data_IF_743420429102
#
_entry.id   IF_743420429102
#
_cell.length_a   1.000
_cell.length_b   1.000
_cell.length_c   1.000
_cell.angle_alpha   90.00
_cell.angle_beta   90.00
_cell.angle_gamma   90.00
#
_symmetry.space_group_name_H-M   'P 1'
#
loop_
_entity.id
_entity.type
_entity.pdbx_description
1 polymer ?
#
# COMPACT_ATOMS: atom_id res chain seq x y z
N UNK A 1 -11.98 9.88 9.54
CA UNK A 1 -13.62 9.32 9.79
C UNK A 1 -13.95 8.58 11.12
N UNK A 2 -15.20 8.43 11.20
CA UNK A 2 -16.34 8.11 12.15
C UNK A 2 -16.19 6.70 11.46
N UNK A 3 -16.12 5.82 12.26
CA UNK A 3 -16.21 4.31 12.02
C UNK A 3 -16.20 4.27 13.56
N UNK A 4 -17.08 2.59 13.78
CA UNK A 4 -16.58 1.77 15.34
C UNK A 4 -15.05 1.01 14.59
N UNK A 5 -15.05 1.07 16.37
CA UNK A 5 -13.05 0.54 16.53
C UNK A 5 -13.60 -0.73 17.15
N UNK A 6 -13.03 -1.52 16.89
CA UNK A 6 -12.43 -3.17 17.70
C UNK A 6 -12.48 -3.18 19.02
N UNK A 7 -11.45 -1.79 18.86
CA UNK A 7 -11.06 -1.88 20.49
C UNK A 7 -12.04 -1.19 21.80
N UNK A 8 -12.87 -0.13 21.05
CA UNK A 8 -13.66 0.42 22.11
C UNK A 8 -14.96 -0.61 22.52
N UNK A 9 -15.19 -1.69 21.81
CA UNK A 9 -16.14 -2.41 21.86
C UNK A 9 -16.20 -3.96 22.76
N UNK A 10 -17.00 -3.99 23.97
CA UNK A 10 -17.31 -5.29 24.37
C UNK A 10 -17.42 -6.03 23.81
N UNK A 11 -16.52 -6.86 24.06
CA UNK A 11 -16.34 -8.40 23.18
C UNK A 11 -16.53 -9.48 24.28
N UNK A 12 -16.78 -9.32 25.36
CA UNK A 12 -16.95 -10.52 26.22
C UNK A 12 -17.80 -11.72 26.41
N UNK A 13 -17.86 -12.95 25.99
CA UNK A 13 -18.75 -13.86 25.30
C UNK A 13 -19.10 -13.59 24.03
N UNK A 14 -18.94 -12.52 23.19
CA UNK A 14 -19.85 -12.32 21.68
C UNK A 14 -18.51 -13.49 20.84
N UNK A 15 -19.08 -13.92 20.07
CA UNK A 15 -18.52 -14.51 18.89
C UNK A 15 -17.97 -13.18 17.65
N UNK A 16 -16.77 -13.38 17.77
CA UNK A 16 -16.06 -12.36 16.52
C UNK A 16 -15.52 -12.65 15.45
N UNK A 17 -16.08 -12.31 14.59
CA UNK A 17 -15.34 -12.68 13.10
C UNK A 17 -14.47 -12.00 12.58
N UNK A 18 -13.57 -11.44 12.45
CA UNK A 18 -12.25 -10.79 12.03
C UNK A 18 -11.73 -11.35 10.30
N UNK A 19 -11.73 -10.10 9.17
CA UNK A 19 -11.40 -10.23 8.40
C UNK A 19 -9.84 -9.78 8.32
N UNK A 20 -8.67 -10.92 8.39
CA UNK A 20 -7.53 -10.56 7.85
C UNK A 20 -6.72 -10.75 7.21
N UNK A 21 -5.69 -10.22 6.56
CA UNK A 21 -5.21 -10.83 5.73
C UNK A 21 -3.84 -11.84 5.59
N UNK A 22 -4.34 -13.38 5.23
CA UNK A 22 -3.46 -13.72 5.70
C UNK A 22 -2.86 -14.52 4.25
N UNK A 23 -2.94 -14.09 3.52
CA UNK A 23 -2.80 -14.16 2.20
C UNK A 23 -0.82 -14.50 2.11
N UNK A 24 -0.31 -14.76 2.80
CA UNK A 24 1.42 -15.37 2.42
C UNK A 24 1.40 -15.87 1.35
N UNK A 25 3.10 -16.12 1.00
CA UNK A 25 3.62 -16.76 0.15
C UNK A 25 3.86 -18.38 0.60
N UNK A 26 3.42 -19.34 0.43
CA UNK A 26 3.26 -20.89 -0.08
C UNK A 26 3.78 -21.83 -0.58
N UNK A 27 5.25 -22.05 -0.43
CA UNK A 27 5.92 -23.03 -1.11
C UNK A 27 6.00 -24.69 -0.88
N UNK A 28 5.25 -25.58 -1.23
CA UNK A 28 5.42 -27.10 -1.02
C UNK A 28 4.81 -27.12 0.40
N UNK A 29 3.90 -26.17 0.72
CA UNK A 29 3.20 -26.32 2.04
C UNK A 29 3.98 -25.38 3.05
N UNK A 30 5.02 -24.92 3.04
CA UNK A 30 5.68 -23.88 3.94
C UNK A 30 5.62 -22.72 3.66
N UNK A 31 5.70 -21.39 4.76
CA UNK A 31 5.26 -20.22 4.44
C UNK A 31 6.80 -20.09 4.39
N UNK A 32 7.03 -18.64 3.21
CA UNK A 32 8.15 -18.13 3.20
C UNK A 32 8.61 -16.82 3.49
N UNK A 33 7.25 -16.01 4.04
CA UNK A 33 7.42 -14.98 4.58
C UNK A 33 5.86 -15.05 5.62
N UNK A 34 6.22 -14.39 7.09
CA UNK A 34 5.06 -14.07 7.88
C UNK A 34 4.85 -12.99 8.35
N UNK A 35 5.49 -12.33 7.44
CA UNK A 35 4.84 -10.63 7.95
C UNK A 35 3.20 -10.04 8.22
N UNK A 36 2.93 -10.70 7.31
CA UNK A 36 1.39 -10.33 7.48
C UNK A 36 0.93 -11.22 8.55
N UNK A 37 1.03 -12.26 8.72
CA UNK A 37 0.34 -13.26 10.45
C UNK A 37 1.22 -12.50 11.53
N UNK A 38 2.46 -12.49 11.71
CA UNK A 38 2.59 -11.61 12.53
C UNK A 38 2.22 -10.41 12.62
N UNK A 39 1.85 -9.69 11.72
CA UNK A 39 0.64 -8.17 11.46
C UNK A 39 -0.20 -8.19 12.12
N UNK A 40 -1.33 -9.47 11.83
CA UNK A 40 -2.14 -9.81 12.39
C UNK A 40 -2.53 -10.50 14.06
N UNK A 41 -1.38 -10.54 14.40
CA UNK A 41 -1.39 -11.41 15.68
C UNK A 41 -1.76 -10.25 16.99
N UNK A 42 -1.38 -9.21 16.75
CA UNK A 42 -2.08 -8.25 17.68
C UNK A 42 -3.24 -7.91 17.99
N UNK A 43 -4.14 -8.45 17.19
CA UNK A 43 -5.78 -7.68 16.46
C UNK A 43 -6.56 -9.46 17.51
N UNK A 44 -5.64 -10.16 16.96
CA UNK A 44 -6.10 -11.62 17.07
C UNK A 44 -6.03 -12.11 18.70
N UNK A 45 -5.08 -11.21 19.38
CA UNK A 45 -4.59 -11.49 20.79
C UNK A 45 -5.38 -10.42 21.43
N UNK A 46 -5.98 -9.29 20.83
CA UNK A 46 -6.74 -8.32 21.50
C UNK A 46 -8.32 -8.90 21.44
N UNK A 47 -8.73 -9.26 20.60
CA UNK A 47 -10.01 -9.69 21.17
C UNK A 47 -10.05 -10.83 21.93
N UNK A 48 -9.21 -12.01 21.68
CA UNK A 48 -8.89 -12.67 23.02
C UNK A 48 -9.16 -12.13 24.18
N UNK A 49 -8.34 -11.23 24.42
CA UNK A 49 -7.53 -10.71 25.80
C UNK A 49 -9.35 -10.15 26.52
N UNK A 50 -9.99 -9.81 25.21
CA UNK A 50 -11.45 -9.08 25.59
C UNK A 50 -12.28 -10.32 25.77
N UNK A 51 -12.02 -11.02 26.41
CA UNK A 51 -12.84 -12.14 26.03
C UNK A 51 -13.96 -13.12 24.92
N UNK A 52 -12.90 -12.61 23.77
CA UNK A 52 -14.07 -13.03 22.98
C UNK A 52 -13.90 -14.80 22.17
N UNK A 53 -15.04 -15.04 21.42
CA UNK A 53 -15.01 -16.53 21.13
C UNK A 53 -14.41 -15.91 19.41
N UNK A 54 -13.47 -16.52 19.44
CA UNK A 54 -12.95 -15.52 18.12
C UNK A 54 -12.91 -16.44 16.56
N UNK A 55 -13.27 -15.95 15.84
CA UNK A 55 -12.91 -16.26 14.46
C UNK A 55 -12.22 -15.92 13.57
N UNK A 56 -11.58 -16.52 12.53
CA UNK A 56 -10.47 -15.70 11.63
C UNK A 56 -10.96 -15.77 10.58
N UNK A 57 -11.19 -15.49 9.23
CA UNK A 57 -10.72 -15.74 7.84
C UNK A 57 -10.07 -14.74 6.94
N UNK A 58 -9.85 -15.42 5.78
CA UNK A 58 -8.64 -14.95 5.04
C UNK A 58 -9.05 -15.38 3.55
N UNK A 59 -8.60 -14.90 2.68
CA UNK A 59 -8.05 -15.65 1.11
C UNK A 59 -6.77 -15.80 1.18
N UNK A 60 -6.65 -17.00 0.66
CA UNK A 60 -4.96 -17.65 0.07
C UNK A 60 -5.16 -18.05 -1.43
N UNK A 61 -4.11 -16.98 -1.97
CA UNK A 61 -4.31 -17.23 -3.31
C UNK A 61 -5.30 -16.87 -4.49
N UNK A 62 -4.88 -17.73 -5.38
CA UNK A 62 -6.27 -16.80 -6.36
C UNK A 62 -6.90 -18.62 -6.99
N UNK A 63 -7.51 -19.39 -6.07
CA UNK A 63 -8.30 -20.56 -6.40
C UNK A 63 -9.10 -19.94 -7.65
N UNK A 64 -9.98 -21.18 -7.86
CA UNK A 64 -11.28 -21.13 -8.83
C UNK A 64 -12.14 -21.70 -7.61
N UNK A 65 -13.34 -20.68 -7.44
CA UNK A 65 -14.60 -20.93 -6.53
C UNK A 65 -15.43 -22.08 -6.96
N UNK A 66 -15.58 -23.02 -5.65
CA UNK A 66 -15.92 -24.07 -6.00
C UNK A 66 -14.82 -25.44 -6.22
N UNK A 67 -14.37 -24.93 -6.26
CA UNK A 67 -12.95 -25.94 -6.42
C UNK A 67 -11.55 -26.23 -5.33
N UNK A 68 -11.82 -26.19 -4.44
CA UNK A 68 -10.73 -26.39 -3.33
C UNK A 68 -9.64 -27.14 -3.63
N UNK A 69 -8.35 -26.58 -3.56
CA UNK A 69 -7.04 -27.35 -3.50
C UNK A 69 -6.24 -27.36 -2.00
N UNK A 70 -5.78 -28.43 -1.90
CA UNK A 70 -4.70 -28.85 -1.09
C UNK A 70 -4.05 -27.47 -0.90
N UNK A 71 -2.95 -27.04 -2.05
CA UNK A 71 -2.07 -26.22 -1.98
C UNK A 71 -2.46 -24.72 -1.87
N UNK A 72 -3.61 -24.29 -1.92
CA UNK A 72 -4.64 -23.25 -1.20
C UNK A 72 -5.10 -23.25 -0.48
N UNK A 73 -4.87 -24.69 0.95
CA UNK A 73 -5.46 -24.35 1.97
C UNK A 73 -4.93 -23.60 3.23
N UNK A 74 -5.54 -22.39 3.74
CA UNK A 74 -5.14 -22.12 4.80
C UNK A 74 -4.09 -23.22 6.39
N UNK A 75 -4.58 -24.35 6.13
CA UNK A 75 -4.11 -25.03 7.02
C UNK A 75 -2.31 -24.86 7.19
N UNK A 76 -1.51 -24.36 6.68
CA UNK A 76 -0.03 -23.69 6.94
C UNK A 76 -0.36 -22.69 7.95
N UNK A 77 -1.21 -21.85 7.61
CA UNK A 77 -1.64 -20.75 8.60
C UNK A 77 -1.97 -20.93 10.00
N UNK A 78 -2.80 -21.97 9.87
CA UNK A 78 -3.76 -22.34 10.86
C UNK A 78 -2.33 -23.44 12.49
N UNK A 79 -1.60 -23.98 11.27
CA UNK A 79 -0.60 -24.42 12.36
C UNK A 79 0.66 -22.94 12.71
N UNK A 80 0.94 -22.01 12.09
CA UNK A 80 1.51 -20.90 12.57
C UNK A 80 0.52 -20.49 13.47
N UNK A 81 0.00 -19.99 13.13
CA UNK A 81 -1.07 -19.24 14.37
C UNK A 81 -1.41 -20.17 16.14
N UNK A 82 -1.26 -21.53 15.70
CA UNK A 82 -1.36 -22.31 16.61
C UNK A 82 0.04 -22.10 17.44
N UNK A 83 1.40 -22.38 17.26
CA UNK A 83 2.20 -21.93 17.42
C UNK A 83 2.31 -20.78 18.32
N UNK A 84 2.19 -19.18 17.34
CA UNK A 84 2.66 -18.55 17.77
C UNK A 84 1.43 -17.45 18.46
N UNK A 85 0.48 -18.49 19.29
CA UNK A 85 -0.94 -18.19 20.40
C UNK A 85 -0.87 -18.68 21.05
N UNK A 86 -0.03 -20.00 21.34
CA UNK A 86 0.21 -21.19 22.63
C UNK A 86 -1.04 -21.68 22.72
N UNK A 87 -2.04 -21.80 21.89
CA UNK A 87 -3.32 -23.09 21.90
C UNK A 87 -3.32 -23.34 20.80
N UNK A 88 -4.42 -24.20 20.68
CA UNK A 88 -4.74 -24.89 19.24
C UNK A 88 -5.79 -23.70 18.48
N UNK A 89 -5.16 -23.95 17.01
CA UNK A 89 -6.08 -23.26 16.04
C UNK A 89 -6.55 -23.96 15.00
N UNK A 90 -8.13 -24.45 15.39
CA UNK A 90 -8.58 -25.37 14.26
C UNK A 90 -9.09 -24.56 13.17
N UNK A 91 -8.37 -25.52 12.18
CA UNK A 91 -9.19 -25.04 10.44
C UNK A 91 -10.44 -25.42 10.58
N UNK A 92 -11.42 -25.03 10.62
CA UNK A 92 -12.79 -25.40 9.92
C UNK A 92 -12.88 -25.33 7.99
N UNK A 93 -13.69 -26.11 7.81
CA UNK A 93 -13.56 -26.52 6.29
C UNK A 93 -14.95 -26.28 5.76
N UNK A 94 -16.11 -26.58 6.77
CA UNK A 94 -17.53 -26.36 6.42
C UNK A 94 -17.66 -25.71 7.81
N UNK A 95 -17.84 -24.59 7.16
CA UNK A 95 -18.21 -23.58 8.50
C UNK A 95 -19.36 -22.31 8.05
N UNK A 96 -19.90 -22.99 6.74
CA UNK A 96 -21.59 -21.58 6.06
C UNK A 96 -22.49 -21.97 6.96
N UNK A 97 -22.72 -23.07 7.74
CA UNK A 97 -23.72 -23.40 8.71
C UNK A 97 -23.57 -23.25 10.08
N UNK A 98 -22.28 -22.68 10.39
CA UNK A 98 -22.10 -22.39 11.72
C UNK A 98 -20.69 -23.03 11.96
N UNK A 99 -20.36 -22.55 13.16
CA UNK A 99 -19.20 -22.63 13.59
C UNK A 99 -18.99 -22.78 15.19
N UNK A 100 -18.75 -23.93 15.82
CA UNK A 100 -18.30 -24.12 17.36
C UNK A 100 -17.45 -23.19 17.85
N UNK A 101 -17.14 -22.49 18.71
CA UNK A 101 -15.79 -21.58 19.43
C UNK A 101 -16.54 -21.01 20.60
N UNK A 102 -15.78 -21.47 21.44
CA UNK A 102 -15.88 -20.94 23.00
C UNK A 102 -15.19 -19.75 23.12
N UNK A 103 -15.75 -18.50 24.47
CA UNK A 103 -14.76 -17.38 24.98
C UNK A 103 -13.05 -17.88 24.84
N UNK A 104 -12.82 -17.30 24.49
CA UNK A 104 -10.97 -17.36 24.94
C UNK A 104 -10.57 -18.33 23.93
N UNK A 105 -11.59 -19.14 22.84
CA UNK A 105 -10.60 -19.90 21.84
C UNK A 105 -10.92 -18.97 20.59
N UNK A 106 -9.62 -19.58 19.49
CA UNK A 106 -9.91 -18.68 18.22
C UNK A 106 -10.03 -20.32 17.01
N UNK A 107 -10.47 -19.74 16.07
CA UNK A 107 -10.63 -20.75 15.12
C UNK A 107 -10.08 -20.06 13.67
N UNK A 108 -9.90 -20.79 12.54
CA UNK A 108 -9.50 -20.33 11.81
C UNK A 108 -10.54 -20.97 10.17
N UNK A 109 -11.24 -20.09 9.66
CA UNK A 109 -12.12 -20.77 8.74
C UNK A 109 -11.26 -20.95 7.15
N UNK A 110 -11.94 -22.18 6.59
CA UNK A 110 -10.63 -22.50 5.21
C UNK A 110 -10.83 -21.13 3.90
N UNK A 111 -10.24 -20.65 3.50
CA UNK A 111 -9.96 -20.18 2.33
C UNK A 111 -11.16 -19.75 1.72
N UNK A 112 -11.67 -18.06 2.30
CA UNK A 112 -12.95 -17.94 1.37
C UNK A 112 -13.10 -17.89 0.03
N UNK A 113 -12.26 -17.42 -0.64
CA UNK A 113 -12.07 -17.87 -2.24
C UNK A 113 -12.62 -19.49 -2.36
N UNK A 114 -12.76 -20.33 -1.81
CA UNK A 114 -13.39 -21.76 -2.25
C UNK A 114 -14.67 -21.38 -2.43
N UNK A 115 -15.42 -20.29 -1.64
CA UNK A 115 -16.53 -19.88 -1.78
C UNK A 115 -17.33 -19.60 -2.90
N UNK A 116 -17.75 -20.32 -4.01
CA UNK A 116 -18.62 -19.37 -4.65
C UNK A 116 -19.56 -18.16 -4.24
N UNK A 117 -19.21 -17.09 -5.02
CA UNK A 117 -19.75 -16.29 -4.59
C UNK A 117 -19.24 -14.68 -4.19
N UNK A 118 -18.06 -15.40 -3.56
CA UNK A 118 -17.04 -14.91 -2.90
C UNK A 118 -16.35 -13.32 -3.43
N UNK A 119 -15.86 -13.64 -4.80
CA UNK A 119 -15.52 -12.76 -5.09
C UNK A 119 -16.59 -11.38 -5.99
N UNK A 120 -17.85 -11.92 -5.95
CA UNK A 120 -18.72 -11.32 -6.66
C UNK A 120 -20.10 -10.37 -5.58
N UNK A 121 -19.15 -10.44 -4.42
CA UNK A 121 -19.84 -10.12 -3.19
C UNK A 121 -21.61 -10.62 -3.32
N UNK A 122 -21.63 -11.94 -3.01
CA UNK A 122 -23.19 -12.59 -2.83
C UNK A 122 -23.50 -12.45 -1.50
N UNK A 123 -24.98 -11.72 -1.97
CA UNK A 123 -25.41 -11.36 -0.88
C UNK A 123 -25.72 -12.33 -0.02
N UNK A 124 -26.45 -13.65 -0.73
CA UNK A 124 -26.34 -15.03 0.25
C UNK A 124 -25.05 -15.56 1.57
N UNK A 125 -23.73 -15.68 0.36
CA UNK A 125 -22.78 -15.49 0.92
C UNK A 125 -22.26 -14.73 2.13
N UNK A 126 -22.77 -13.49 2.14
CA UNK A 126 -21.89 -12.53 3.01
C UNK A 126 -23.02 -12.78 4.33
N UNK A 127 -24.75 -13.09 4.27
CA UNK A 127 -25.38 -13.28 4.92
C UNK A 127 -25.28 -14.31 5.93
N UNK A 128 -24.66 -15.80 5.38
CA UNK A 128 -24.31 -16.60 5.81
C UNK A 128 -22.65 -16.83 7.11
N UNK A 129 -21.98 -15.93 6.07
CA UNK A 129 -20.76 -15.44 7.08
C UNK A 129 -21.32 -14.14 8.81
N UNK A 130 -22.17 -13.06 7.87
CA UNK A 130 -23.02 -12.51 9.22
C UNK A 130 -23.62 -13.06 9.79
N UNK A 131 -24.37 -14.15 10.25
CA UNK A 131 -25.00 -15.51 11.18
C UNK A 131 -24.14 -16.10 11.46
N UNK A 132 -22.69 -16.14 11.70
CA UNK A 132 -21.91 -16.50 12.39
C UNK A 132 -21.30 -16.17 13.24
N UNK A 133 -21.53 -14.32 13.69
CA UNK A 133 -20.82 -13.83 14.43
C UNK A 133 -22.04 -12.53 14.98
N UNK A 134 -21.38 -12.40 16.54
CA UNK A 134 -22.19 -10.83 16.96
C UNK A 134 -21.74 -9.72 16.18
N UNK A 135 -20.33 -9.75 16.10
CA UNK A 135 -19.51 -9.06 16.10
C UNK A 135 -18.25 -8.86 14.40
N UNK A 136 -18.47 -8.46 13.49
CA UNK A 136 -17.44 -8.59 12.48
C UNK A 136 -16.60 -7.43 12.84
N UNK A 137 -15.24 -7.83 12.53
CA UNK A 137 -14.41 -6.93 12.40
C UNK A 137 -13.25 -7.03 11.41
N UNK A 138 -13.50 -5.87 10.09
CA UNK A 138 -12.05 -5.16 8.98
C UNK A 138 -11.12 -5.23 9.55
N UNK A 139 -10.28 -5.92 9.28
CA UNK A 139 -8.83 -5.65 9.39
C UNK A 139 -7.55 -5.75 8.41
N UNK A 140 -8.09 -6.14 7.24
CA UNK A 140 -7.36 -5.99 6.17
C UNK A 140 -7.80 -5.06 5.52
N UNK A 141 -6.80 -4.02 5.31
CA UNK A 141 -6.78 -3.17 4.90
C UNK A 141 -6.38 -2.86 3.29
N UNK A 142 -5.23 -4.11 2.99
CA UNK A 142 -4.79 -4.62 1.25
C UNK A 142 -5.75 -5.07 0.67
N UNK A 143 -6.79 -5.65 1.40
CA UNK A 143 -7.81 -5.92 0.31
C UNK A 143 -9.09 -4.96 0.27
N UNK A 144 -9.20 -3.87 1.18
CA UNK A 144 -10.22 -3.24 1.57
C UNK A 144 -11.05 -2.65 0.50
N UNK A 145 -10.30 -2.07 -0.80
CA UNK A 145 -10.52 -1.52 -2.57
C UNK A 145 -11.91 -2.40 -3.18
N UNK A 146 -11.80 -3.79 -2.57
CA UNK A 146 -12.32 -4.89 -3.70
C UNK A 146 -13.97 -4.99 -2.68
N UNK A 147 -14.77 -4.94 -3.10
CA UNK A 147 -15.95 -5.20 -2.71
C UNK A 147 -16.68 -6.82 -2.76
N UNK A 148 -15.98 -7.93 -1.35
CA UNK A 148 -16.15 -8.96 -1.85
C UNK A 148 -17.30 -9.35 -0.11
N UNK A 149 -17.85 -10.51 -0.67
CA UNK A 149 -18.78 -11.26 0.18
C UNK A 149 -18.03 -10.90 1.65
N UNK A 150 -16.23 -11.12 1.59
CA UNK A 150 -15.91 -11.51 3.16
C UNK A 150 -15.31 -10.02 4.00
N UNK A 151 -15.72 -9.27 2.71
CA UNK A 151 -14.66 -7.72 3.32
C UNK A 151 -15.73 -6.48 3.38
N UNK A 152 -16.63 -6.53 2.29
CA UNK A 152 -18.03 -5.72 2.37
C UNK A 152 -19.19 -6.30 2.77
N UNK A 153 -19.28 -7.29 2.09
CA UNK A 153 -20.96 -7.60 2.38
C UNK A 153 -21.27 -8.04 3.49
N UNK A 154 -20.23 -8.79 3.91
CA UNK A 154 -20.24 -9.49 5.22
C UNK A 154 -20.76 -8.28 6.82
N UNK A 155 -19.79 -7.43 6.17
CA UNK A 155 -19.89 -5.93 7.31
C UNK A 155 -21.39 -5.13 6.96
N UNK A 156 -21.91 -5.22 6.14
CA UNK A 156 -23.39 -5.10 5.78
C UNK A 156 -24.66 -5.42 6.44
N UNK A 157 -24.54 -6.98 6.44
CA UNK A 157 -25.18 -7.89 7.03
C UNK A 157 -24.66 -8.29 8.69
N UNK A 158 -23.91 -7.66 9.38
CA UNK A 158 -23.36 -8.52 10.57
C UNK A 158 -24.28 -7.17 11.43
N UNK A 159 -24.32 -8.19 12.68
CA UNK A 159 -25.18 -7.12 14.01
C UNK A 159 -24.45 -5.85 14.41
N UNK A 160 -23.32 -5.85 14.14
CA UNK A 160 -22.11 -5.12 14.75
C UNK A 160 -20.89 -5.40 13.29
N UNK A 161 -20.40 -4.24 13.05
CA UNK A 161 -19.36 -4.30 12.06
C UNK A 161 -18.20 -3.07 12.40
N UNK A 162 -17.28 -3.33 12.58
CA UNK A 162 -15.92 -2.40 13.36
C UNK A 162 -14.91 -2.92 12.51
N UNK A 163 -14.01 -1.84 12.76
CA UNK A 163 -12.43 -1.41 12.20
C UNK A 163 -11.90 -2.69 13.09
N UNK A 164 -10.51 -3.31 12.62
CA UNK A 164 -9.71 -3.61 13.59
C UNK A 164 -8.40 -2.86 13.65
N UNK A 165 -7.30 -2.76 14.77
CA UNK A 165 -6.69 -1.91 15.07
C UNK A 165 -5.69 -1.60 13.59
N UNK A 166 -5.68 -3.04 12.86
CA UNK A 166 -4.59 -2.49 11.63
C UNK A 166 -5.29 -1.72 10.36
N UNK A 167 -6.79 -2.04 10.53
CA UNK A 167 -7.43 -0.98 9.49
C UNK A 167 -7.80 0.30 10.14
N UNK A 168 -7.67 0.85 11.06
CA UNK A 168 -8.00 1.79 12.03
C UNK A 168 -6.71 2.77 11.75
N UNK A 169 -5.44 2.15 12.26
CA UNK A 169 -3.87 2.98 12.28
C UNK A 169 -3.68 3.25 10.95
N UNK A 170 -4.27 1.96 9.48
CA UNK A 170 -3.83 3.13 8.42
C UNK A 170 -4.90 3.98 8.31
N UNK A 171 -6.42 4.09 8.42
CA UNK A 171 -7.33 5.13 7.92
C UNK A 171 -6.97 6.08 8.94
N UNK A 172 -6.20 5.84 10.32
CA UNK A 172 -6.25 7.53 11.33
C UNK A 172 -4.66 8.06 10.18
N UNK A 173 -3.71 7.74 10.21
CA UNK A 173 -2.66 7.69 9.12
C UNK A 173 -3.12 8.81 7.75
N UNK A 174 -4.02 7.81 6.89
CA UNK A 174 -4.43 8.32 5.65
C UNK A 174 -5.87 9.85 5.81
N UNK A 175 -5.81 9.63 7.02
CA UNK A 175 -6.96 10.80 7.41
C UNK A 175 -6.05 12.19 7.58
N UNK A 176 -5.45 11.50 8.58
CA UNK A 176 -4.45 12.63 9.09
C UNK A 176 -3.42 13.31 8.16
N UNK A 177 -2.89 12.59 6.80
CA UNK A 177 -2.34 13.22 6.21
C UNK A 177 -2.64 13.60 4.38
N UNK A 178 -4.27 12.87 4.66
CA UNK A 178 -4.89 13.51 3.13
C UNK A 178 -6.54 14.69 3.75
N UNK A 179 -6.90 14.41 5.00
CA UNK A 179 -7.85 14.77 5.46
C UNK A 179 -7.56 16.00 5.89
N UNK A 180 -6.97 16.03 6.99
CA UNK A 180 -6.67 17.29 7.81
C UNK A 180 -5.14 17.17 7.99
N UNK A 181 -4.08 17.75 6.67
CA UNK A 181 -2.64 17.91 6.98
C UNK A 181 -2.25 18.92 7.56
N UNK A 182 -1.17 18.93 8.01
CA UNK A 182 -0.48 20.09 8.56
C UNK A 182 0.02 20.71 7.42
N UNK A 183 0.46 21.81 7.17
CA UNK A 183 1.04 22.37 6.05
C UNK A 183 2.41 23.28 6.99
N UNK A 184 3.50 23.59 5.45
CA UNK A 184 3.27 22.73 4.41
C UNK A 184 3.07 21.27 3.86
N UNK A 185 2.29 20.66 2.97
CA UNK A 185 2.26 19.53 3.24
C UNK A 185 3.11 19.48 1.28
N UNK A 186 3.60 18.16 1.68
CA UNK A 186 4.70 18.09 -0.04
C UNK A 186 4.46 16.49 -0.06
N UNK A 187 3.83 16.06 -1.24
CA UNK A 187 3.76 14.91 -2.09
C UNK A 187 5.11 14.65 -2.89
N UNK A 188 5.06 13.75 -3.05
CA UNK A 188 6.30 12.25 -3.84
C UNK A 188 5.52 11.73 -4.79
N UNK A 189 5.32 11.62 -6.20
CA UNK A 189 4.55 10.97 -6.75
C UNK A 189 5.78 10.33 -7.90
N UNK A 190 6.16 9.57 -7.80
CA UNK A 190 7.43 9.01 -9.10
C UNK A 190 6.87 7.59 -9.65
N UNK A 191 7.19 7.94 -10.73
CA UNK A 191 7.06 6.25 -11.79
C UNK A 191 7.41 6.48 -12.89
N UNK A 192 7.37 5.09 -13.75
CA UNK A 192 7.42 5.44 -15.13
C UNK A 192 6.71 6.24 -16.09
N UNK A 193 4.95 6.52 -15.24
CA UNK A 193 4.53 6.77 -16.89
C UNK A 193 3.22 7.73 -15.79
N UNK A 194 3.31 8.89 -16.56
CA UNK A 194 1.70 9.94 -15.76
C UNK A 194 0.50 8.96 -16.05
N UNK A 195 0.23 8.24 -17.19
CA UNK A 195 -0.97 7.80 -17.47
C UNK A 195 -1.32 7.10 -16.40
N UNK A 196 -0.50 6.11 -15.59
CA UNK A 196 -0.70 5.41 -14.58
C UNK A 196 -0.51 5.70 -13.40
N UNK A 197 -0.10 6.93 -13.70
CA UNK A 197 -0.41 7.43 -11.49
C UNK A 197 -1.28 9.19 -11.99
N UNK A 198 -1.88 9.31 -13.02
CA UNK A 198 -3.07 10.18 -13.72
C UNK A 198 -3.88 10.86 -12.27
N UNK A 199 -4.73 9.72 -11.56
CA UNK A 199 -5.55 9.66 -10.57
C UNK A 199 -4.68 10.43 -9.36
N UNK A 200 -3.56 9.72 -8.88
CA UNK A 200 -2.54 10.10 -7.88
C UNK A 200 -2.37 11.46 -7.94
N UNK A 201 -1.67 11.63 -9.36
CA UNK A 201 -1.47 12.68 -9.20
C UNK A 201 -2.56 14.31 -9.49
N UNK A 202 -3.71 13.98 -9.76
CA UNK A 202 -4.80 15.06 -9.90
C UNK A 202 -5.52 14.87 -8.42
N UNK A 203 -5.59 13.95 -7.52
CA UNK A 203 -6.01 13.72 -6.58
C UNK A 203 -4.81 14.92 -5.45
N UNK A 204 -3.75 14.57 -5.20
CA UNK A 204 -2.82 14.97 -4.52
C UNK A 204 -2.55 16.37 -5.07
N UNK A 205 -2.48 16.63 -6.18
CA UNK A 205 -2.20 18.35 -6.45
C UNK A 205 -3.22 19.45 -6.08
N UNK A 206 -4.41 18.68 -5.64
CA UNK A 206 -5.72 19.73 -5.57
C UNK A 206 -5.62 19.82 -3.21
N UNK A 207 -4.58 18.82 -2.78
CA UNK A 207 -4.37 19.02 -1.22
C UNK A 207 -3.04 19.65 -0.63
N UNK A 208 -2.05 19.35 -1.78
CA UNK A 208 -0.44 19.51 -1.36
C UNK A 208 -0.27 21.28 -1.90
N UNK A 209 0.73 21.69 -0.99
CA UNK A 209 1.68 22.80 -1.48
C UNK A 209 2.79 22.81 -2.49
N UNK A 210 3.29 21.30 -2.21
CA UNK A 210 4.44 20.93 -3.49
C UNK A 210 4.43 19.93 -4.06
N UNK A 211 4.66 19.32 -5.09
CA UNK A 211 4.63 18.27 -5.46
C UNK A 211 5.96 17.72 -6.69
N UNK A 212 6.64 17.12 -5.62
CA UNK A 212 7.97 16.38 -6.04
C UNK A 212 7.52 15.38 -7.38
N UNK A 213 7.81 15.37 -8.05
CA UNK A 213 7.80 14.23 -9.36
C UNK A 213 9.37 13.42 -9.50
N UNK A 214 9.07 12.00 -9.90
CA UNK A 214 10.54 11.53 -9.91
C UNK A 214 9.84 10.99 -11.20
N UNK A 215 11.32 9.67 -12.09
CA UNK A 215 11.17 8.81 -12.72
C UNK A 215 10.96 9.40 -14.39
N UNK A 216 10.25 8.56 -15.23
CA UNK A 216 9.21 8.72 -16.46
C UNK A 216 8.20 10.12 -16.07
N UNK A 217 7.53 9.90 -15.05
CA UNK A 217 6.85 11.13 -14.63
C UNK A 217 7.46 12.99 -14.67
N UNK A 218 9.09 12.58 -13.96
CA UNK A 218 9.52 13.89 -14.17
C UNK A 218 9.77 14.38 -15.28
N UNK A 219 10.30 12.88 -16.43
CA UNK A 219 10.51 13.76 -17.67
C UNK A 219 9.45 14.29 -18.42
N UNK A 220 8.48 13.50 -18.01
CA UNK A 220 6.86 14.13 -19.09
C UNK A 220 6.69 15.44 -17.94
N UNK A 221 7.12 16.25 -17.18
CA UNK A 221 7.07 17.26 -17.11
C UNK A 221 8.28 17.96 -16.87
N UNK A 222 9.32 18.06 -17.35
CA UNK A 222 10.42 18.55 -17.51
C UNK A 222 10.35 18.63 -19.53
N UNK A 223 9.75 17.69 -19.95
CA UNK A 223 9.66 17.56 -21.77
C UNK A 223 8.14 18.97 -21.66
N UNK A 224 7.35 18.77 -20.73
CA UNK A 224 6.52 19.90 -20.61
C UNK A 224 6.79 21.54 -20.26
N UNK A 225 8.03 21.87 -19.39
CA UNK A 225 8.39 22.85 -19.80
C UNK A 225 9.78 23.15 -20.78
N UNK A 226 9.77 22.51 -21.64
CA UNK A 226 10.53 22.94 -23.12
C UNK A 226 12.04 21.85 -22.83
N UNK A 227 12.35 21.88 -22.24
CA UNK A 227 13.24 20.90 -22.18
C UNK A 227 14.33 19.48 -22.87
N UNK A 228 15.15 18.76 -23.46
CA UNK A 228 15.08 18.09 -24.03
C UNK A 228 14.99 16.73 -23.21
N UNK A 229 14.56 15.93 -23.18
CA UNK A 229 14.82 14.70 -22.35
C UNK A 229 15.43 13.39 -23.07
N UNK A 230 15.96 13.65 -24.28
CA UNK A 230 16.60 12.87 -25.32
C UNK A 230 15.72 11.43 -25.51
N UNK A 231 16.72 10.18 -24.77
CA UNK A 231 15.83 8.83 -25.13
C UNK A 231 15.06 8.69 -23.83
N UNK A 232 15.14 9.26 -22.73
CA UNK A 232 14.25 9.13 -21.75
C UNK A 232 12.90 8.13 -22.04
N UNK A 233 12.53 7.68 -20.73
CA UNK A 233 10.92 6.76 -20.68
C UNK A 233 10.36 8.84 -20.38
N UNK A 234 9.13 9.12 -21.27
CA UNK A 234 8.32 9.69 -21.13
C UNK A 234 6.79 9.76 -21.74
N UNK A 235 5.91 10.24 -21.50
CA UNK A 235 4.76 10.16 -22.54
C UNK A 235 4.65 11.68 -22.93
N UNK A 236 4.61 11.65 -24.75
CA UNK A 236 4.57 12.72 -25.13
C UNK A 236 2.88 13.32 -25.38
N UNK A 237 2.08 12.61 -25.47
CA UNK A 237 0.92 12.79 -25.31
C UNK A 237 0.06 13.16 -24.11
N UNK A 238 1.05 13.28 -22.97
CA UNK A 238 0.26 13.78 -21.82
C UNK A 238 0.97 14.88 -21.26
N UNK A 239 1.85 15.58 -22.08
CA UNK A 239 2.98 17.21 -22.04
C UNK A 239 2.16 18.05 -21.47
N UNK A 240 0.80 18.04 -22.16
CA UNK A 240 -0.55 19.06 -21.84
C UNK A 240 -0.56 18.98 -20.23
N UNK A 241 -1.39 17.72 -20.13
CA UNK A 241 -1.88 17.10 -19.46
C UNK A 241 -0.89 17.92 -17.61
N UNK A 242 0.63 17.38 -17.90
CA UNK A 242 1.73 17.64 -16.76
C UNK A 242 1.46 19.03 -16.88
N UNK A 243 1.27 20.21 -17.69
CA UNK A 243 1.32 21.74 -17.70
C UNK A 243 -0.36 22.32 -17.01
N UNK A 244 -1.02 21.52 -17.30
CA UNK A 244 -2.24 21.80 -16.66
C UNK A 244 -2.15 21.62 -14.87
N UNK A 245 -1.04 19.68 -14.61
CA UNK A 245 -1.24 19.87 -12.75
C UNK A 245 0.15 21.00 -12.64
N UNK A 246 0.98 21.20 -13.05
CA UNK A 246 2.24 22.12 -12.47
C UNK A 246 1.21 23.65 -12.65
N UNK A 247 -0.10 23.90 -13.57
CA UNK A 247 -0.97 25.48 -13.27
C UNK A 247 -1.37 25.29 -11.95
N UNK A 248 -1.94 23.96 -11.01
CA UNK A 248 -2.55 24.32 -9.99
C UNK A 248 -1.81 24.32 -8.73
N UNK A 249 -0.46 23.27 -8.81
CA UNK A 249 0.48 23.28 -7.60
C UNK A 249 2.04 23.58 -8.10
N UNK A 250 2.58 23.86 -6.95
CA UNK A 250 3.96 24.01 -7.15
C UNK A 250 4.54 22.77 -7.85
N UNK A 251 5.40 22.67 -8.65
CA UNK A 251 6.11 21.30 -9.28
C UNK A 251 7.63 21.48 -9.36
N UNK A 252 8.41 21.67 -8.00
CA UNK A 252 10.00 21.63 -8.42
C UNK A 252 10.19 21.28 -9.21
N UNK A 253 10.97 21.36 -10.19
CA UNK A 253 11.88 20.21 -11.26
C UNK A 253 12.75 20.20 -10.98
N UNK A 254 14.19 18.93 -11.64
CA UNK A 254 14.71 19.06 -11.64
C UNK A 254 15.44 19.85 -12.19
N UNK A 255 16.98 20.39 -11.19
CA UNK A 255 17.77 21.57 -12.25
C UNK A 255 19.19 20.54 -12.95
N UNK A 256 19.42 19.54 -12.60
CA UNK A 256 20.29 18.53 -12.92
C UNK A 256 19.50 17.09 -13.03
N UNK A 257 20.27 16.54 -13.50
CA UNK A 257 20.03 15.33 -13.73
C UNK A 257 21.20 14.18 -13.93
N UNK A 258 20.93 12.61 -13.68
CA UNK A 258 22.24 11.68 -13.96
C UNK A 258 21.66 11.12 -15.05
N UNK A 259 22.66 10.67 -16.22
CA UNK A 259 21.77 10.40 -17.72
C UNK A 259 23.41 9.31 -17.84
N UNK A 260 22.94 7.91 -18.32
CA UNK A 260 23.75 7.60 -19.43
C UNK A 260 23.34 7.51 -21.29
N UNK A 261 24.26 7.17 -21.72
CA UNK A 261 24.05 7.37 -23.00
C UNK A 261 23.36 5.73 -23.33
N UNK A 262 22.06 5.92 -24.17
CA UNK A 262 21.39 5.54 -24.43
C UNK A 262 22.11 3.69 -25.20
N UNK A 263 22.97 4.36 -26.05
CA UNK A 263 23.71 3.02 -26.85
C UNK A 263 24.22 1.88 -25.57
N UNK A 264 24.79 2.41 -24.61
CA UNK A 264 25.40 1.61 -23.49
C UNK A 264 23.54 0.87 -22.84
N UNK A 265 22.74 0.93 -22.97
CA UNK A 265 21.33 0.29 -22.20
C UNK A 265 20.92 -0.75 -22.91
N UNK A 266 20.98 -1.99 -22.48
CA UNK A 266 19.75 -3.10 -23.22
C UNK A 266 18.77 -3.79 -22.82
N UNK A 267 17.61 -3.16 -22.99
CA UNK A 267 16.36 -3.50 -22.29
C UNK A 267 16.29 -5.11 -22.14
N UNK A 268 16.62 -5.74 -22.74
CA UNK A 268 16.57 -7.39 -22.28
C UNK A 268 17.49 -7.43 -20.87
N UNK A 269 18.04 -7.07 -20.68
CA UNK A 269 18.97 -6.93 -19.54
C UNK A 269 19.10 -5.34 -19.00
N UNK A 270 17.98 -4.62 -18.35
CA UNK A 270 17.72 -3.35 -18.38
C UNK A 270 18.87 -3.39 -16.70
N UNK A 271 18.58 -3.65 -16.03
CA UNK A 271 19.54 -3.31 -14.45
C UNK A 271 20.82 -3.99 -14.80
N UNK A 272 21.48 -4.51 -15.15
CA UNK A 272 22.74 -5.25 -15.62
C UNK A 272 23.33 -4.34 -16.31
N UNK A 273 22.96 -3.30 -17.54
CA UNK A 273 23.05 -2.86 -18.37
C UNK A 273 23.60 -1.14 -17.40
N UNK A 274 22.77 -1.06 -17.12
CA UNK A 274 22.97 0.18 -16.16
C UNK A 274 23.80 -0.03 -15.38
N UNK A 275 24.36 -0.94 -14.42
CA UNK A 275 25.44 -1.46 -13.73
C UNK A 275 26.90 -0.82 -14.19
N UNK A 276 26.61 -1.57 -15.51
CA UNK A 276 28.01 -1.49 -16.56
C UNK A 276 28.01 0.28 -17.16
N UNK A 277 26.82 0.77 -17.23
CA UNK A 277 26.95 1.98 -17.79
C UNK A 277 27.54 2.98 -17.39
N UNK A 278 28.36 4.51 -17.83
CA UNK A 278 28.55 5.34 -17.15
C UNK A 278 28.20 6.32 -17.04
N UNK A 279 27.25 6.52 -15.71
CA UNK A 279 26.44 7.80 -15.04
C UNK A 279 27.36 8.96 -15.23
N UNK A 280 26.61 10.08 -15.66
CA UNK A 280 27.01 11.38 -16.02
C UNK A 280 26.38 12.34 -15.32
N UNK A 281 26.65 12.99 -14.49
CA UNK A 281 25.64 14.30 -13.74
C UNK A 281 25.74 15.37 -15.12
N UNK A 282 24.44 15.80 -15.83
CA UNK A 282 24.28 16.91 -16.35
C UNK A 282 23.06 18.03 -15.56
N UNK A 283 23.55 19.13 -15.81
CA UNK A 283 22.63 20.51 -16.08
C UNK A 283 21.00 19.84 -16.80
N UNK A 284 20.25 19.85 -16.85
CA UNK A 284 18.99 19.43 -17.34
C UNK A 284 18.71 20.47 -18.93
N UNK A 285 18.99 21.53 -19.14
CA UNK A 285 19.39 22.37 -20.37
C UNK A 285 20.36 21.70 -21.29
N UNK A 286 21.79 21.01 -20.83
CA UNK A 286 22.65 20.19 -21.41
C UNK A 286 22.19 18.52 -21.56
N UNK A 287 21.45 18.25 -21.48
CA UNK A 287 21.03 16.94 -21.91
C UNK A 287 20.46 17.06 -23.49
N UNK A 288 21.66 15.47 -23.99
CA UNK A 288 21.27 15.23 -25.21
C UNK A 288 20.53 14.45 -26.27
N UNK A 289 20.15 14.80 -26.98
CA UNK A 289 19.26 13.75 -27.97
C UNK A 289 19.47 11.81 -27.17
N UNK A 290 20.79 11.53 -27.07
CA UNK A 290 21.17 9.99 -26.61
C UNK A 290 21.19 9.93 -25.53
N UNK A 291 20.91 11.03 -24.97
CA UNK A 291 20.73 10.16 -22.88
C UNK A 291 19.61 9.91 -22.52
N UNK A 292 19.52 9.48 -21.74
CA UNK A 292 18.46 8.69 -21.12
C UNK A 292 18.93 9.14 -19.75
N UNK A 293 17.88 10.12 -19.05
CA UNK A 293 17.85 10.39 -17.48
C UNK A 293 17.25 9.36 -16.30
N UNK A 294 18.16 9.11 -15.51
CA UNK A 294 18.00 7.41 -14.94
C UNK A 294 17.87 8.37 -13.28
N UNK A 295 18.50 9.46 -13.25
CA UNK A 295 17.81 10.03 -11.35
C UNK A 295 18.12 11.46 -11.57
N UNK A 296 17.45 11.77 -10.57
CA UNK A 296 17.92 13.57 -10.57
C UNK A 296 19.53 13.82 -9.88
N UNK A 297 20.01 14.90 -10.25
CA UNK A 297 21.52 15.25 -9.75
C UNK A 297 21.43 15.75 -8.63
N UNK A 298 22.58 15.69 -8.01
CA UNK A 298 23.22 16.18 -6.04
C UNK A 298 22.40 17.28 -6.14
N UNK A 299 22.16 18.84 -7.22
CA UNK A 299 22.15 20.04 -6.44
C UNK A 299 20.42 19.97 -6.36
N UNK A 300 19.39 18.88 -7.01
CA UNK A 300 18.19 18.75 -7.14
C UNK A 300 17.71 18.23 -6.28
N UNK A 301 18.22 16.91 -5.89
CA UNK A 301 18.74 16.25 -4.26
C UNK A 301 18.66 17.16 -2.94
N UNK A 302 19.39 18.01 -2.86
CA UNK A 302 19.70 19.08 -2.42
C UNK A 302 18.26 19.47 -2.15
N UNK A 303 17.94 20.47 -3.38
CA UNK A 303 16.80 21.44 -2.94
C UNK A 303 15.78 20.77 -2.34
N UNK A 304 15.04 19.53 -3.07
CA UNK A 304 14.16 18.40 -2.45
C UNK A 304 14.35 17.98 -1.39
N UNK A 305 15.68 18.16 -0.72
CA UNK A 305 16.14 17.76 0.85
C UNK A 305 15.42 18.52 1.69
N UNK A 306 15.54 19.93 1.35
CA UNK A 306 15.27 21.09 1.82
C UNK A 306 13.78 21.18 1.53
N UNK A 307 12.87 21.27 0.77
CA UNK A 307 11.61 21.26 1.21
C UNK A 307 11.46 20.19 1.84
N UNK A 308 12.06 18.92 1.94
CA UNK A 308 11.41 18.10 3.08
C UNK A 308 11.37 18.21 4.42
N UNK A 309 12.55 18.61 4.83
CA UNK A 309 13.03 19.13 5.97
C UNK A 309 12.51 19.98 6.40
N UNK A 310 11.72 20.51 5.55
CA UNK A 310 10.71 22.21 6.12
C UNK A 310 9.60 22.03 5.36
N UNK A 311 8.61 20.80 5.55
CA UNK A 311 7.61 20.43 5.08
C UNK A 311 7.11 19.90 6.86
N UNK A 312 5.82 19.95 7.04
CA UNK A 312 4.96 19.33 7.86
C UNK A 312 4.14 18.35 8.08
N UNK A 313 4.05 17.68 6.53
CA UNK A 313 3.42 16.35 6.34
C UNK A 313 3.80 16.09 5.16
N UNK A 314 4.71 14.72 4.98
CA UNK A 314 4.72 13.83 3.59
C UNK A 314 4.06 13.01 3.78
N UNK A 315 3.68 12.95 1.97
CA UNK A 315 2.92 11.53 1.37
C UNK A 315 4.17 11.00 0.28
N UNK A 316 4.73 10.09 0.85
CA UNK A 316 5.53 9.71 -0.37
C UNK A 316 5.18 8.22 -0.90
N UNK A 317 5.39 8.27 -2.34
CA UNK A 317 4.69 7.40 -3.40
C UNK A 317 5.86 7.16 -4.56
N UNK A 318 6.87 6.34 -4.76
CA UNK A 318 7.16 6.18 -5.46
C UNK A 318 9.43 6.57 -5.38
N UNK A 319 9.79 5.88 -5.96
CA UNK A 319 11.28 6.56 -6.02
C UNK A 319 11.97 7.87 -7.22
N UNK A 320 13.17 8.33 -7.48
CA UNK A 320 13.18 9.37 -7.96
C UNK A 320 13.74 8.91 -9.16
N UNK A 321 14.40 7.85 -9.18
CA UNK A 321 15.38 7.23 -10.00
C UNK A 321 15.42 5.98 -9.72
N UNK A 322 16.31 5.22 -10.64
CA UNK A 322 16.40 3.60 -10.93
C UNK A 322 17.45 3.18 -9.84
N UNK A 323 16.90 3.35 -8.84
CA UNK A 323 17.75 3.51 -7.58
C UNK A 323 18.37 1.76 -7.34
N UNK A 324 17.80 0.77 -7.65
CA UNK A 324 18.03 -0.66 -7.93
C UNK A 324 19.90 -0.77 -8.23
N UNK A 325 20.21 0.42 -9.02
CA UNK A 325 21.77 0.51 -9.16
C UNK A 325 22.21 1.48 -8.76
N UNK A 326 23.41 1.32 -7.81
CA UNK A 326 23.82 2.41 -6.98
C UNK A 326 24.28 3.79 -7.60
N UNK A 327 24.82 3.94 -8.55
CA UNK A 327 25.19 5.09 -9.65
C UNK A 327 23.78 5.66 -9.72
N UNK A 328 22.79 5.05 -9.93
CA UNK A 328 21.39 6.03 -10.62
C UNK A 328 20.30 5.87 -9.25
N UNK A 329 20.95 5.67 -7.51
CA UNK A 329 20.28 5.52 -6.77
C UNK A 329 20.46 6.76 -5.84
N UNK A 330 21.67 7.61 -5.90
CA UNK A 330 21.91 8.50 -4.99
C UNK A 330 20.53 9.66 -4.88
N UNK A 331 19.65 10.14 -5.45
CA UNK A 331 18.59 10.85 -5.46
C UNK A 331 17.62 10.02 -4.69
N UNK A 332 17.30 9.05 -4.56
CA UNK A 332 16.68 8.12 -3.96
C UNK A 332 17.33 8.22 -2.68
N UNK A 333 18.08 7.83 -2.05
CA UNK A 333 18.56 8.28 -0.85
C UNK A 333 18.53 8.82 -0.53
N UNK A 334 19.02 10.49 -0.86
CA UNK A 334 19.07 11.13 -0.67
C UNK A 334 17.50 11.67 0.27
N UNK A 335 16.25 11.85 -0.91
CA UNK A 335 15.30 11.90 -0.60
C UNK A 335 14.74 10.54 0.32
N UNK A 336 14.83 10.04 0.89
CA UNK A 336 14.74 8.72 1.55
C UNK A 336 15.31 9.79 3.19
N UNK A 337 16.46 9.49 3.63
CA UNK A 337 17.17 10.08 4.23
C UNK A 337 16.44 11.89 4.47
N UNK A 338 16.10 12.77 3.97
CA UNK A 338 15.82 13.94 3.97
C UNK A 338 14.29 13.53 4.84
N UNK A 339 13.61 12.79 4.28
CA UNK A 339 12.11 12.13 4.89
C UNK A 339 12.38 11.55 6.38
N UNK A 340 13.19 11.08 6.53
CA UNK A 340 13.74 10.09 7.98
C UNK A 340 13.91 11.69 8.77
N UNK A 341 14.75 11.77 8.37
CA UNK A 341 15.32 13.33 9.56
C UNK A 341 14.24 14.69 9.24
N UNK A 342 13.40 14.48 8.77
CA UNK A 342 12.16 15.93 8.66
C UNK A 342 11.39 15.45 10.14
N UNK A 343 10.67 16.29 10.52
CA UNK A 343 10.21 16.68 12.08
C UNK A 343 8.57 16.68 11.30
N UNK A 344 8.68 16.32 9.94
CA UNK A 344 7.56 16.30 9.29
C UNK A 344 6.37 15.00 9.85
N UNK A 345 5.37 15.30 10.00
CA UNK A 345 4.76 13.58 9.92
C UNK A 345 4.35 12.65 8.15
N UNK A 346 5.20 11.16 8.54
CA UNK A 346 5.24 11.22 6.53
C UNK A 346 4.84 10.01 6.77
N UNK A 347 4.02 9.29 5.75
CA UNK A 347 3.57 8.63 5.42
C UNK A 347 3.81 7.77 3.89
N UNK A 348 4.44 6.54 3.89
CA UNK A 348 4.64 5.94 2.44
C UNK A 348 4.42 5.34 2.37
N UNK A 349 3.96 4.50 1.00
CA UNK A 349 3.28 3.75 0.34
C UNK A 349 3.67 3.33 -0.83
N UNK A 350 3.00 2.02 -1.20
CA UNK A 350 3.59 1.45 -2.69
C UNK A 350 5.07 0.66 -2.80
N UNK A 351 5.06 -0.89 -3.94
CA UNK A 351 6.07 -1.77 -3.19
C UNK A 351 7.86 -1.11 -3.73
N UNK A 352 7.46 -0.01 -4.48
CA UNK A 352 8.87 0.66 -4.66
C UNK A 352 9.53 1.65 -3.67
N UNK A 353 8.50 2.10 -3.01
CA UNK A 353 8.54 2.63 -2.01
C UNK A 353 9.48 2.60 -0.71
N UNK A 354 8.46 0.72 -0.46
CA UNK A 354 8.72 -0.03 0.67
C UNK A 354 10.29 -0.45 -0.01
N UNK A 355 10.61 -0.75 -0.60
CA UNK A 355 11.87 -0.91 -1.40
C UNK A 355 13.20 -0.28 -0.99
N UNK A 356 12.68 1.03 -1.48
CA UNK A 356 13.30 2.05 -1.01
C UNK A 356 13.88 2.03 0.69
N UNK A 357 12.84 1.70 1.22
CA UNK A 357 12.93 2.55 2.88
C UNK A 357 13.76 1.49 3.28
N UNK A 358 13.87 0.02 3.03
CA UNK A 358 14.77 -1.22 3.43
C UNK A 358 15.66 -1.14 2.84
N UNK A 359 16.15 -0.75 1.23
CA UNK A 359 17.71 -0.03 1.05
C UNK A 359 18.34 0.41 1.50
N UNK A 360 17.55 1.59 2.41
CA UNK A 360 18.35 2.84 3.13
C UNK A 360 17.84 3.14 3.91
N UNK A 361 17.52 1.59 4.50
CA UNK A 361 17.32 1.52 5.88
C UNK A 361 16.76 2.59 7.05
N UNK A 362 15.81 3.20 6.65
CA UNK A 362 14.92 4.19 7.19
C UNK A 362 13.43 4.14 7.85
N UNK A 363 13.30 2.86 7.77
CA UNK A 363 11.93 2.32 7.97
C UNK A 363 11.14 3.04 9.61
N UNK A 364 11.96 2.77 10.33
CA UNK A 364 11.89 3.18 11.92
C UNK A 364 11.84 5.00 12.42
N UNK A 365 12.25 5.87 11.25
CA UNK A 365 12.06 7.36 10.96
C UNK A 365 11.26 7.89 10.06
N UNK A 366 9.81 6.67 9.71
CA UNK A 366 9.05 6.71 8.79
C UNK A 366 7.65 7.10 9.70
N UNK A 367 7.03 7.80 9.68
CA UNK A 367 6.01 8.09 10.67
C UNK A 367 4.41 7.15 10.44
N UNK A 368 4.64 6.77 9.02
CA UNK A 368 3.41 5.54 8.61
C UNK A 368 4.08 4.70 7.66
N UNK A 369 4.16 3.48 7.42
CA UNK A 369 4.62 2.85 5.88
C UNK A 369 2.99 1.83 5.86
N UNK A 370 2.52 2.44 4.94
CA UNK A 370 1.50 1.65 4.34
C UNK A 370 2.19 0.01 3.43
N UNK A 371 1.30 -0.71 3.97
CA UNK A 371 1.75 -2.51 3.11
C UNK A 371 -0.24 -2.47 2.51
N UNK A 372 -0.68 -1.32 2.22
CA UNK A 372 -1.87 -1.28 1.86
C UNK A 372 -1.90 -2.00 0.14
N UNK A 373 -1.02 -1.60 -0.39
CA UNK A 373 -0.72 -1.88 -1.79
C UNK A 373 -1.57 -1.40 -2.49
N UNK A 374 -2.61 -1.57 -3.44
CA UNK A 374 -3.25 -1.22 -4.10
C UNK A 374 -4.90 -0.56 -3.35
N UNK A 375 -5.12 -0.64 -2.28
CA UNK A 375 -5.85 -0.35 -1.40
C UNK A 375 -5.19 1.09 -0.80
N UNK A 376 -4.06 1.42 -0.80
CA UNK A 376 -3.10 2.75 -0.46
C UNK A 376 -3.21 3.35 -1.91
N UNK A 377 -2.86 2.73 -2.91
CA UNK A 377 -3.38 3.66 -3.90
C UNK A 377 -4.49 4.02 -4.64
N UNK A 378 -5.19 3.71 -4.26
CA UNK A 378 -6.72 3.61 -4.27
C UNK A 378 -7.40 5.03 -3.75
N UNK A 379 -7.11 4.65 -2.18
CA UNK A 379 -7.56 5.72 -1.46
C UNK A 379 -6.80 7.37 -1.69
N UNK A 380 -5.05 7.25 -1.92
CA UNK A 380 -4.92 8.25 -2.63
C UNK A 380 -4.89 8.74 -3.44
N UNK A 381 -5.82 8.24 -4.72
CA UNK A 381 -6.59 8.47 -6.05
C UNK A 381 -7.66 9.36 -5.85
N UNK A 382 -8.37 9.55 -4.28
CA UNK A 382 -8.97 10.03 -3.74
C UNK A 382 -10.83 8.99 -4.03
N UNK A 383 -10.52 7.45 -4.47
CA UNK A 383 -11.69 6.97 -4.70
C UNK A 383 -12.39 6.28 -3.34
N UNK A 384 -13.15 6.09 -3.26
CA UNK A 384 -13.93 5.15 -1.89
C UNK A 384 -13.51 3.70 -2.06
N UNK A 385 -12.87 3.26 -0.92
CA UNK A 385 -12.97 1.75 -0.68
C UNK A 385 -14.10 1.01 0.12
N UNK A 386 -14.23 0.28 -0.85
CA UNK A 386 -16.35 -0.34 -0.36
C UNK A 386 -15.60 -0.73 0.83
N UNK A 387 -14.95 -1.40 1.53
CA UNK A 387 -14.61 -1.65 2.90
C UNK A 387 -14.84 -1.39 3.67
N UNK A 388 -14.59 0.40 3.30
CA UNK A 388 -14.00 1.35 4.39
C UNK A 388 -15.54 1.80 4.10
N UNK A 389 -16.04 2.48 3.14
CA UNK A 389 -17.35 2.61 3.38
C UNK A 389 -18.64 2.38 3.78
N UNK A 390 -18.58 0.65 4.33
CA UNK A 390 -19.94 0.28 4.67
C UNK A 390 -19.46 0.35 6.09
N UNK A 391 -18.49 0.39 6.67
CA UNK A 391 -18.51 1.06 8.08
C UNK A 391 -18.37 2.33 8.51
N UNK A 392 -18.35 3.21 7.99
CA UNK A 392 -18.55 4.75 7.80
C UNK A 392 -20.41 4.87 7.90
N UNK A 393 -20.94 3.99 6.64
CA UNK A 393 -22.59 4.03 6.94
C UNK A 393 -22.77 3.03 8.20
N UNK A 394 -22.37 2.56 8.95
CA UNK A 394 -22.75 1.22 9.63
C UNK A 394 -21.82 2.01 10.97
N UNK A 395 -21.06 3.27 11.09
CA UNK A 395 -20.57 3.73 12.65
C UNK A 395 -22.26 4.08 13.83
#
# INVERSE_FOLDING_TARGET
MNFQRMTDLNLAGKRVLIREDLNVPVKNGVITSDARLRAALPTIKAALEKGAAVMVFSHLGRPVEGEPKPEQSLAPVAAYLTEALGQEVKLFTDYLNGVEVEAGQVVLLENVRFNPGEKKNNPELAQKYAALCDVFVMDAFGTAHRAEASTEGVARFAPVAAAGPLLAAELDALGRAMQTPEKPMVTIVAGSKVSTKLDVLNSLSGICDQLIVGGGIANTFLAAAGYNVGKSLYEADLVETAKQIAAKVSVPLPTDVVVADASQINFEDFLGSLAAAQAVIKKVEDVTANDMILDVGPETAKAFANILTTSKTILWNGPVGVFEVDQFGEGTKALSLAVAQSDAFSIAGGGDTLAAIDKYNVADQIGYISTGGGAFLEFVEGKTLPAVAVLLERA
#
